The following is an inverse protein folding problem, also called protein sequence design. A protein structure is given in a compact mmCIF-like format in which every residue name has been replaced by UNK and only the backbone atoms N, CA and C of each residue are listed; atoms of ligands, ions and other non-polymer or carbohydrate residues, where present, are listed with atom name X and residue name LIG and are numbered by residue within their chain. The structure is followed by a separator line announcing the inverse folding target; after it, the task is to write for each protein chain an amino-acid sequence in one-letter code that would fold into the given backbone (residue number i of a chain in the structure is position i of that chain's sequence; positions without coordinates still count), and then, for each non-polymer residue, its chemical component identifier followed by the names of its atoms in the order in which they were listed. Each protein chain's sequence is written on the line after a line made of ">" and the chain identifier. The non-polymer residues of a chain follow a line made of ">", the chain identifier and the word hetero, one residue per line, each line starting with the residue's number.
data_IF_072406743357
#
_entry.id   IF_072406743357
#
_cell.length_a   1.000
_cell.length_b   1.000
_cell.length_c   1.000
_cell.angle_alpha   90.00
_cell.angle_beta   90.00
_cell.angle_gamma   90.00
#
_symmetry.space_group_name_H-M   'P 1'
#
loop_
_entity.id
_entity.type
_entity.pdbx_description
1 polymer ?
#
# COMPACT_ATOMS: atom_id res chain seq x y z
N UNK A 1 -30.56 -36.38 -1.51
CA UNK A 1 -30.44 -35.28 -0.07
C UNK A 1 -29.01 -34.91 -0.19
N UNK A 2 -28.96 -33.27 -1.20
CA UNK A 2 -28.03 -32.83 -1.58
C UNK A 2 -27.49 -32.12 -0.54
N UNK A 3 -26.57 -32.51 -0.08
CA UNK A 3 -25.39 -31.59 0.87
C UNK A 3 -24.93 -30.35 0.21
N UNK A 4 -25.83 -29.24 1.01
CA UNK A 4 -25.55 -27.65 1.04
C UNK A 4 -24.07 -27.49 0.59
N UNK A 5 -23.84 -26.82 -0.43
CA UNK A 5 -22.10 -26.09 -0.59
C UNK A 5 -21.90 -25.53 0.65
N UNK A 6 -21.07 -25.00 1.41
CA UNK A 6 -20.73 -24.34 2.28
C UNK A 6 -20.01 -23.01 1.81
N UNK A 7 -20.96 -22.00 1.85
CA UNK A 7 -20.14 -20.76 1.40
C UNK A 7 -18.85 -20.53 2.44
N UNK A 8 -18.19 -20.92 1.78
CA UNK A 8 -16.46 -20.56 2.50
C UNK A 8 -16.40 -19.07 1.55
N UNK A 9 -16.60 -18.43 1.74
CA UNK A 9 -15.92 -17.02 2.13
C UNK A 9 -14.64 -16.68 2.06
N UNK A 10 -13.92 -15.93 0.86
CA UNK A 10 -12.25 -16.33 1.04
C UNK A 10 -12.15 -15.50 2.00
N UNK A 11 -11.74 -15.94 3.43
CA UNK A 11 -11.58 -15.07 4.55
C UNK A 11 -10.11 -14.62 4.89
N UNK A 12 -9.92 -13.55 4.25
CA UNK A 12 -8.43 -12.90 4.25
C UNK A 12 -8.32 -12.11 5.30
N UNK A 13 -6.96 -12.07 5.47
CA UNK A 13 -6.76 -11.34 7.19
C UNK A 13 -5.26 -10.17 6.25
N UNK A 14 -6.12 -8.86 6.93
CA UNK A 14 -5.53 -7.97 6.62
C UNK A 14 -4.78 -6.77 7.59
N UNK A 15 -3.91 -6.08 7.39
CA UNK A 15 -3.49 -5.04 8.55
C UNK A 15 -4.83 -4.17 8.61
N UNK A 16 -5.46 -3.74 9.63
CA UNK A 16 -6.46 -2.81 9.63
C UNK A 16 -5.83 -2.07 11.25
N UNK A 17 -5.55 -0.79 10.65
CA UNK A 17 -5.41 0.66 11.63
C UNK A 17 -4.82 1.55 10.95
N UNK A 18 -4.90 2.82 11.49
CA UNK A 18 -5.03 4.06 11.42
C UNK A 18 -3.42 5.06 12.03
N UNK A 19 -2.57 6.11 11.12
CA UNK A 19 -1.61 6.26 11.56
C UNK A 19 -1.73 7.44 12.48
N UNK A 20 -3.29 8.12 12.24
CA UNK A 20 -3.38 9.38 13.71
C UNK A 20 -3.89 8.86 14.94
N UNK A 21 -4.37 7.27 14.91
CA UNK A 21 -4.58 7.33 16.65
C UNK A 21 -3.46 6.22 16.69
N UNK A 22 -2.87 5.55 16.15
CA UNK A 22 -2.02 3.91 16.24
C UNK A 22 -0.53 4.39 15.54
N UNK A 23 0.62 5.06 15.78
CA UNK A 23 1.54 5.32 15.32
C UNK A 23 2.34 3.99 14.99
N UNK A 24 1.98 3.17 15.94
CA UNK A 24 3.16 1.97 15.43
C UNK A 24 2.36 1.43 14.02
N UNK A 25 0.82 1.75 13.22
CA UNK A 25 0.49 1.37 12.14
C UNK A 25 1.37 1.70 11.31
N UNK A 26 2.48 2.32 11.25
CA UNK A 26 3.19 3.00 9.87
C UNK A 26 4.29 1.88 9.89
N UNK A 27 4.61 1.04 10.94
CA UNK A 27 5.87 0.17 10.76
C UNK A 27 6.05 -1.13 10.63
N UNK A 28 4.51 -1.49 10.34
CA UNK A 28 3.44 -2.96 9.90
C UNK A 28 4.31 -3.82 8.87
N UNK A 29 5.15 -4.90 9.13
CA UNK A 29 5.55 -5.38 7.94
C UNK A 29 4.52 -6.47 7.93
N UNK A 30 5.11 -7.56 6.88
CA UNK A 30 4.28 -8.98 6.16
C UNK A 30 4.54 -9.74 7.32
N UNK A 31 5.24 -9.99 7.96
CA UNK A 31 5.28 -11.15 9.27
C UNK A 31 4.99 -10.42 10.20
N UNK A 32 4.02 -9.47 10.83
CA UNK A 32 4.02 -9.31 12.23
C UNK A 32 2.47 -9.91 12.27
N UNK A 33 2.03 -10.90 11.60
CA UNK A 33 0.81 -11.55 11.98
C UNK A 33 -0.02 -11.60 12.94
N UNK A 34 1.27 -11.24 14.13
CA UNK A 34 0.50 -11.71 15.79
C UNK A 34 0.31 -10.17 16.30
N UNK A 35 0.04 -9.41 15.55
CA UNK A 35 0.12 -7.56 15.61
C UNK A 35 -1.64 -7.58 16.08
N UNK A 36 -2.10 -6.75 16.78
CA UNK A 36 -3.03 -6.38 17.26
C UNK A 36 -3.92 -5.82 15.89
N UNK A 37 -3.34 -5.30 15.22
CA UNK A 37 -3.70 -5.02 13.24
C UNK A 37 -4.05 -5.88 12.42
N UNK A 38 -3.61 -7.15 12.56
CA UNK A 38 -3.79 -7.77 11.72
C UNK A 38 -5.05 -8.92 11.95
N UNK A 39 -5.77 -8.70 11.40
CA UNK A 39 -7.50 -9.16 11.65
C UNK A 39 -8.04 -9.77 10.50
N UNK A 40 -9.20 -10.96 10.65
CA UNK A 40 -9.70 -11.26 9.34
C UNK A 40 -10.96 -10.40 9.41
N UNK A 41 -10.84 -9.94 8.03
CA UNK A 41 -11.88 -9.36 6.63
C UNK A 41 -13.13 -10.33 6.88
N UNK A 42 -13.80 -9.80 8.20
CA UNK A 42 -15.38 -10.49 8.61
C UNK A 42 -16.41 -9.10 8.35
N UNK A 43 -17.35 -9.24 7.71
CA UNK A 43 -18.55 -8.41 7.61
C UNK A 43 -19.14 -8.58 6.49
N UNK A 44 -20.45 -8.04 5.92
CA UNK A 44 -21.35 -8.08 5.23
C UNK A 44 -20.57 -7.65 4.09
N UNK A 45 -20.11 -7.83 3.39
CA UNK A 45 -19.34 -7.63 1.84
C UNK A 45 -20.47 -7.34 0.55
N UNK A 46 -22.13 -7.80 0.92
CA UNK A 46 -22.55 -7.73 0.00
C UNK A 46 -22.67 -9.07 -0.92
N UNK A 47 -21.95 -10.31 -0.43
CA UNK A 47 -21.79 -11.23 -1.39
C UNK A 47 -20.15 -10.99 -2.41
N UNK A 48 -19.70 -10.21 -2.11
CA UNK A 48 -18.56 -9.43 -2.58
C UNK A 48 -17.34 -9.73 -1.95
N UNK A 49 -16.32 -10.56 -2.51
CA UNK A 49 -14.93 -11.06 -2.16
C UNK A 49 -13.94 -9.88 -1.44
N UNK A 50 -13.81 -9.86 -0.25
CA UNK A 50 -12.79 -8.99 0.20
C UNK A 50 -11.33 -9.48 -0.08
N UNK A 51 -10.99 -7.82 0.17
CA UNK A 51 -9.79 -7.72 -0.11
C UNK A 51 -8.77 -6.76 0.67
N UNK A 52 -7.20 -6.82 0.93
CA UNK A 52 -6.82 -5.92 1.65
C UNK A 52 -6.59 -4.25 0.86
N UNK A 53 -6.66 -3.31 1.77
CA UNK A 53 -6.71 -1.92 1.20
C UNK A 53 -5.31 -1.35 1.94
N UNK A 54 -4.87 -0.46 1.33
CA UNK A 54 -3.71 0.32 2.04
C UNK A 54 -4.35 1.96 1.15
N UNK A 55 -3.93 2.53 1.74
CA UNK A 55 -4.16 4.32 2.33
C UNK A 55 -3.40 5.30 1.99
N UNK A 56 -2.50 5.86 1.65
CA UNK A 56 -1.35 7.17 1.91
C UNK A 56 -2.21 8.43 1.89
N UNK A 57 -2.08 9.22 2.58
CA UNK A 57 -2.44 10.57 2.50
C UNK A 57 -1.49 11.56 3.06
N UNK A 58 -0.80 12.64 2.02
CA UNK A 58 -0.34 14.03 2.64
C UNK A 58 -1.21 15.19 2.09
N UNK A 59 -1.19 15.75 3.11
CA UNK A 59 -1.33 17.52 3.01
C UNK A 59 -0.48 18.22 2.18
N UNK A 60 -0.46 19.03 0.92
CA UNK A 60 0.98 18.95 0.55
C UNK A 60 1.34 20.18 1.14
N UNK A 61 0.52 21.15 1.31
CA UNK A 61 0.79 22.43 2.60
C UNK A 61 1.92 22.44 3.94
N UNK A 62 1.55 21.18 3.79
CA UNK A 62 1.86 20.56 5.47
C UNK A 62 2.94 19.36 5.97
N UNK A 63 4.10 20.52 6.16
CA UNK A 63 5.39 18.78 6.71
C UNK A 63 4.94 17.79 7.32
N UNK A 64 5.68 17.06 6.83
CA UNK A 64 5.23 15.59 7.92
C UNK A 64 3.66 15.22 7.93
N UNK A 65 2.69 15.67 7.49
CA UNK A 65 1.65 15.33 7.61
C UNK A 65 0.96 14.02 6.61
N UNK A 66 1.80 13.13 6.47
CA UNK A 66 1.49 11.76 6.26
C UNK A 66 0.69 10.69 6.74
N UNK A 67 -0.27 10.17 6.25
CA UNK A 67 -1.20 9.32 7.00
C UNK A 67 -1.81 8.57 6.31
N UNK A 68 -1.35 7.27 6.95
CA UNK A 68 -1.54 5.70 6.51
C UNK A 68 -2.44 4.99 6.98
N UNK A 69 -3.72 4.72 6.07
CA UNK A 69 -5.03 3.83 6.76
C UNK A 69 -5.24 2.19 6.16
N UNK A 70 -4.84 1.31 6.89
CA UNK A 70 -5.02 0.12 6.69
C UNK A 70 -6.15 -0.14 6.81
N UNK A 71 -7.63 -1.30 5.92
CA UNK A 71 -8.46 -1.71 6.25
C UNK A 71 -8.69 -2.76 4.95
N UNK A 72 -9.55 -3.46 4.97
CA UNK A 72 -10.49 -4.71 4.60
C UNK A 72 -11.43 -3.74 3.70
N UNK A 73 -11.39 -3.71 2.42
CA UNK A 73 -12.26 -3.10 1.39
C UNK A 73 -12.72 -4.50 0.29
N UNK A 74 -14.27 -4.07 -0.18
CA UNK A 74 -14.43 -4.61 -1.03
C UNK A 74 -15.74 -4.48 -2.79
N UNK A 75 -15.36 -3.23 -2.46
CA UNK A 75 -16.42 -2.23 -3.73
C UNK A 75 -14.81 -2.08 -4.77
N UNK A 76 -14.56 -2.41 -5.96
CA UNK A 76 -13.72 -2.57 -7.00
C UNK A 76 -14.15 -1.41 -7.82
N UNK A 77 -13.49 -0.04 -8.03
CA UNK A 77 -13.49 0.70 -8.93
C UNK A 77 -14.40 0.48 -9.85
N UNK A 78 -14.76 0.74 -11.02
CA UNK A 78 -15.08 -0.10 -12.66
C UNK A 78 -13.81 -0.21 -13.78
N UNK A 79 -12.97 0.76 -12.71
CA UNK A 79 -11.44 0.58 -14.11
C UNK A 79 -10.41 -0.28 -13.25
N UNK A 80 -10.78 -0.77 -11.86
CA UNK A 80 -9.67 -1.69 -11.50
C UNK A 80 -9.96 -3.19 -11.38
N UNK A 81 -8.69 -3.38 -12.31
CA UNK A 81 -9.02 -5.29 -12.20
C UNK A 81 -8.62 -6.00 -10.76
N UNK A 82 -8.80 -7.07 -11.08
CA UNK A 82 -8.46 -8.06 -9.65
C UNK A 82 -6.66 -8.05 -9.92
N UNK A 83 -6.36 -6.68 -10.16
CA UNK A 83 -5.08 -7.43 -9.44
C UNK A 83 -4.28 -6.32 -8.99
N UNK A 84 -3.41 -6.50 -8.29
CA UNK A 84 -2.72 -5.24 -7.19
C UNK A 84 -2.44 -4.22 -7.93
N UNK A 85 -3.48 -3.03 -7.80
CA UNK A 85 -3.48 -1.93 -8.07
C UNK A 85 -3.55 -0.83 -7.12
N UNK A 86 -2.62 0.14 -7.68
CA UNK A 86 -2.35 1.30 -6.44
C UNK A 86 -3.00 3.08 -7.35
N UNK A 87 -3.57 3.67 -7.26
CA UNK A 87 -4.15 4.67 -7.73
C UNK A 87 -3.95 6.14 -7.20
N UNK A 88 -3.34 6.82 -7.79
CA UNK A 88 -3.43 8.29 -7.50
C UNK A 88 -4.43 9.22 -7.31
N UNK A 89 -5.12 9.83 -6.03
CA UNK A 89 -5.31 11.17 -6.51
C UNK A 89 -5.21 12.37 -6.06
N UNK A 90 -5.11 13.20 -6.49
CA UNK A 90 -4.43 14.38 -6.69
C UNK A 90 -5.36 15.41 -6.88
N UNK A 91 -4.89 16.29 -5.46
CA UNK A 91 -6.07 17.71 -5.56
C UNK A 91 -5.40 19.15 -5.35
N UNK A 92 -5.25 19.97 -5.02
CA UNK A 92 -4.34 21.34 -4.84
C UNK A 92 -4.01 20.77 -3.44
N UNK A 93 -4.34 20.52 -2.54
CA UNK A 93 -3.97 20.75 -1.06
C UNK A 93 -3.97 19.22 -0.52
N UNK A 94 -4.57 18.08 -1.46
CA UNK A 94 -4.41 16.84 -0.75
C UNK A 94 -3.85 15.29 -2.16
N UNK A 95 -2.50 14.99 -2.02
CA UNK A 95 -2.11 13.84 -2.64
C UNK A 95 -2.20 12.92 -1.94
N UNK A 96 -3.10 11.72 -2.76
CA UNK A 96 -3.73 10.04 -2.18
C UNK A 96 -3.16 8.97 -2.61
N UNK A 97 -2.72 8.20 -2.42
CA UNK A 97 -2.50 6.72 -3.18
C UNK A 97 -3.55 5.89 -2.12
N UNK A 98 -4.36 5.42 -2.84
CA UNK A 98 -4.88 3.79 -2.88
C UNK A 98 -4.99 2.93 -3.40
N UNK A 99 -4.09 1.85 -3.14
CA UNK A 99 -4.11 0.58 -3.27
C UNK A 99 -4.47 -0.68 -2.85
N UNK A 100 -4.89 -1.69 -3.37
CA UNK A 100 -5.62 -2.82 -3.11
C UNK A 100 -4.81 -4.38 -3.41
N UNK A 101 -4.79 -5.11 -2.83
CA UNK A 101 -4.06 -6.33 -3.35
C UNK A 101 -4.93 -7.53 -2.57
N UNK A 102 -4.65 -8.84 -3.27
CA UNK A 102 -5.69 -9.60 -2.27
C UNK A 102 -4.91 -11.15 -1.95
N UNK A 103 -3.79 -11.03 -0.97
CA UNK A 103 -3.17 -11.68 -0.44
C UNK A 103 -3.15 -11.38 1.20
N UNK A 104 -3.18 -12.46 2.05
CA UNK A 104 -3.08 -12.14 3.46
C UNK A 104 -1.88 -11.21 3.78
N UNK A 105 -2.39 -10.33 4.73
CA UNK A 105 -0.87 -9.13 5.33
C UNK A 105 0.11 -8.51 3.88
N UNK A 106 -0.90 -8.51 2.89
CA UNK A 106 -0.22 -7.47 1.61
C UNK A 106 -0.16 -6.41 1.64
N UNK A 107 -1.12 -5.31 2.55
CA UNK A 107 -1.07 -3.91 2.75
C UNK A 107 -0.21 -3.29 3.79
N UNK A 108 0.94 -4.27 4.64
CA UNK A 108 1.92 -4.04 4.92
C UNK A 108 2.53 -2.83 4.15
N UNK A 109 3.05 -3.18 2.73
CA UNK A 109 4.11 -2.80 2.05
C UNK A 109 3.89 -1.20 2.31
N UNK A 110 5.48 -0.85 2.19
CA UNK A 110 4.96 0.44 2.42
C UNK A 110 5.00 1.62 0.93
N UNK A 111 4.81 2.72 0.77
CA UNK A 111 4.75 2.98 -0.35
C UNK A 111 5.58 3.52 -0.87
N UNK A 112 6.43 3.09 -1.59
CA UNK A 112 7.82 3.38 -2.25
C UNK A 112 7.93 4.33 -3.05
N UNK A 113 8.43 5.56 -2.24
CA UNK A 113 8.05 6.89 -3.13
C UNK A 113 9.54 6.52 -4.09
N UNK A 114 9.10 6.30 -5.17
CA UNK A 114 10.92 6.42 -6.23
C UNK A 114 11.45 7.93 -6.19
N UNK A 115 12.37 7.67 -5.47
CA UNK A 115 13.15 9.06 -5.18
C UNK A 115 14.50 9.07 -6.65
N UNK A 116 13.66 9.82 -7.38
CA UNK A 116 14.49 10.08 -8.61
C UNK A 116 16.26 10.10 -8.64
N UNK A 117 16.34 10.31 -7.28
CA UNK A 117 17.51 11.52 -7.03
C UNK A 117 18.66 10.96 -7.32
N UNK A 118 18.75 9.21 -6.63
CA UNK A 118 20.21 8.79 -6.46
C UNK A 118 20.55 8.29 -7.92
N UNK A 119 20.39 8.28 -9.33
CA UNK A 119 21.08 8.23 -10.81
C UNK A 119 21.93 9.36 -11.08
N UNK A 120 21.76 10.10 -10.89
CA UNK A 120 22.19 11.42 -11.32
C UNK A 120 23.78 11.54 -10.55
N UNK A 121 24.01 11.32 -9.56
CA UNK A 121 25.30 11.52 -8.97
C UNK A 121 26.23 10.20 -9.60
N UNK A 122 25.77 9.06 -9.88
CA UNK A 122 26.68 7.63 -10.40
C UNK A 122 27.43 8.29 -11.92
N UNK A 123 26.49 9.05 -12.87
CA UNK A 123 26.84 9.21 -14.16
C UNK A 123 27.81 10.30 -13.94
N UNK A 124 27.80 11.58 -13.52
CA UNK A 124 28.18 12.63 -13.20
C UNK A 124 29.56 12.09 -12.66
N UNK A 125 29.72 11.20 -11.70
CA UNK A 125 31.20 10.55 -11.20
C UNK A 125 31.45 9.87 -12.68
N UNK A 126 31.22 8.82 -12.95
CA UNK A 126 31.86 8.25 -14.23
C UNK A 126 32.24 8.94 -15.21
N UNK A 127 31.49 10.08 -15.43
CA UNK A 127 32.02 11.03 -17.02
C UNK A 127 33.38 11.70 -16.33
N UNK A 128 33.37 11.97 -14.89
CA UNK A 128 34.78 13.06 -14.13
C UNK A 128 35.98 12.04 -14.34
N UNK A 129 35.67 10.39 -14.10
CA UNK A 129 36.56 9.44 -13.80
C UNK A 129 36.99 8.90 -15.42
N UNK A 130 36.12 9.20 -16.31
CA UNK A 130 36.58 8.46 -17.75
C UNK A 130 37.06 9.93 -18.24
N UNK A 131 36.84 11.31 -17.81
CA UNK A 131 38.09 11.93 -18.50
C UNK A 131 39.08 12.59 -17.63
N UNK A 132 39.27 12.41 -16.82
CA UNK A 132 40.65 11.66 -15.38
C UNK A 132 41.45 10.83 -15.95
N UNK A 133 40.75 9.68 -16.99
CA UNK A 133 41.96 8.56 -17.22
C UNK A 133 42.25 9.12 -18.80
N UNK A 134 41.51 9.46 -19.57
CA UNK A 134 42.02 9.99 -21.18
C UNK A 134 43.18 11.11 -21.10
N UNK A 135 42.99 11.79 -19.47
CA UNK A 135 44.16 13.23 -19.89
C UNK A 135 45.21 12.81 -19.54
N UNK A 136 45.45 11.53 -19.06
CA UNK A 136 46.86 11.22 -18.49
C UNK A 136 47.48 10.10 -20.13
#
# INVERSE_FOLDING_TARGET
>A
MERCRDGQGIAINCFQCNTAEDRECDSVTVNDTDSKFYKNCTGDYEGKVPFCRKVSTRVLSVENSERVLRSCGWILSSEAKRDDDCKKGDTDFILRWSCMCFSDACNAAKTVHSSTTATVVAVAALTLLYNSLWKS
#
